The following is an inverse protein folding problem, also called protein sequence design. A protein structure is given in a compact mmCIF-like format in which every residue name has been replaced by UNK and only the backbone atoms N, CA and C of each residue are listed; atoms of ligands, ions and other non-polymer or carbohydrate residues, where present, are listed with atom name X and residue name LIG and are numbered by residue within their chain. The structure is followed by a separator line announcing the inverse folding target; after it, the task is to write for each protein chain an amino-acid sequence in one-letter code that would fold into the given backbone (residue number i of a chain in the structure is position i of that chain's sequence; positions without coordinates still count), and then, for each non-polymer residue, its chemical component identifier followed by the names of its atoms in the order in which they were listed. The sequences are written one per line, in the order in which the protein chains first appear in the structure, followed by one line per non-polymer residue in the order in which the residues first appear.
data_IF_552704081964
#
_entry.id   IF_552704081964
#
_cell.length_a   1.000
_cell.length_b   1.000
_cell.length_c   1.000
_cell.angle_alpha   90.00
_cell.angle_beta   90.00
_cell.angle_gamma   90.00
#
_symmetry.space_group_name_H-M   'P 1'
#
loop_
_entity.id
_entity.type
_entity.pdbx_description
1 polymer ?
#
# COMPACT_ATOMS: atom_id res chain seq x y z
N UNK A 1 6.85 -17.73 1.39
CA UNK A 1 5.58 -16.98 1.35
C UNK A 1 5.07 -15.89 1.66
N UNK A 2 5.30 -14.57 1.64
CA UNK A 2 5.03 -13.34 1.94
C UNK A 2 3.18 -13.38 2.07
N UNK A 3 2.13 -13.31 2.78
CA UNK A 3 1.00 -13.76 2.75
C UNK A 3 0.44 -12.36 2.53
N UNK A 4 -0.15 -12.35 1.40
CA UNK A 4 -1.01 -10.85 1.29
C UNK A 4 -1.54 -10.25 2.22
N UNK A 5 -1.97 -10.86 3.18
CA UNK A 5 -2.46 -9.97 4.85
C UNK A 5 -1.25 -9.03 5.00
N UNK A 6 0.45 -9.40 5.52
CA UNK A 6 1.66 -8.80 5.40
C UNK A 6 1.35 -7.62 4.69
N UNK A 7 1.61 -7.39 3.41
CA UNK A 7 1.21 -6.80 2.27
C UNK A 7 0.20 -5.60 2.59
N UNK A 8 -0.92 -6.00 2.92
CA UNK A 8 -1.91 -5.46 2.84
C UNK A 8 -2.07 -4.51 4.18
N UNK A 9 -1.18 -4.87 5.54
CA UNK A 9 -0.86 -4.22 6.47
C UNK A 9 0.28 -2.81 6.31
N UNK A 10 1.10 -3.39 5.67
CA UNK A 10 2.16 -2.45 5.14
C UNK A 10 1.42 -1.12 4.33
N UNK A 11 0.87 -1.37 3.38
CA UNK A 11 0.14 -0.56 2.86
C UNK A 11 -1.18 0.63 3.73
N UNK A 12 -1.71 -0.32 3.99
CA UNK A 12 -2.69 0.62 5.33
C UNK A 12 -1.58 1.41 6.19
N UNK A 13 -0.46 0.98 6.40
CA UNK A 13 0.74 1.26 7.47
C UNK A 13 1.25 2.93 6.31
N UNK A 14 1.15 2.90 5.17
CA UNK A 14 1.28 3.82 4.14
C UNK A 14 1.06 4.93 4.32
N UNK A 15 -0.36 4.99 4.37
CA UNK A 15 -1.25 5.75 4.68
C UNK A 15 -0.96 6.70 6.11
N UNK A 16 -0.67 6.31 7.41
CA UNK A 16 -0.42 7.26 8.53
C UNK A 16 1.13 7.58 9.19
N UNK A 17 2.14 6.47 8.13
CA UNK A 17 3.02 6.66 8.43
C UNK A 17 4.22 6.48 6.93
N UNK A 18 5.38 7.47 6.87
CA UNK A 18 6.07 7.62 6.03
C UNK A 18 6.66 5.52 5.75
N UNK A 19 6.44 4.47 4.94
CA UNK A 19 7.57 3.58 4.83
C UNK A 19 8.85 3.64 5.05
N UNK A 20 9.70 2.95 5.43
CA UNK A 20 11.09 2.69 4.93
C UNK A 20 11.38 1.98 3.76
N UNK A 21 12.74 2.45 2.95
CA UNK A 21 13.47 2.40 1.56
C UNK A 21 13.16 0.62 1.43
N UNK A 22 13.36 0.03 2.00
CA UNK A 22 13.10 -1.53 2.33
C UNK A 22 12.12 -1.65 2.16
N UNK A 23 10.85 -1.40 2.94
CA UNK A 23 9.58 -1.63 2.77
C UNK A 23 8.51 -1.93 1.13
N UNK A 24 9.32 -0.30 1.16
CA UNK A 24 8.41 0.17 -0.13
C UNK A 24 9.05 -0.82 -1.84
N UNK A 25 10.77 -1.38 -1.48
CA UNK A 25 11.03 -2.30 -2.41
C UNK A 25 9.96 -3.54 -2.19
N UNK A 26 10.06 -4.01 -1.43
CA UNK A 26 8.72 -5.24 -1.18
C UNK A 26 7.60 -5.01 -1.55
N UNK A 27 7.11 -4.17 -1.18
CA UNK A 27 5.79 -3.38 -1.84
C UNK A 27 5.81 -3.57 -3.48
N UNK A 28 6.89 -2.61 -3.78
CA UNK A 28 6.70 -2.68 -5.68
C UNK A 28 7.11 -4.40 -6.25
N UNK A 29 7.98 -5.17 -5.47
CA UNK A 29 7.73 -6.44 -6.52
C UNK A 29 6.69 -7.28 -5.84
N UNK A 30 6.24 -7.43 -4.60
CA UNK A 30 4.91 -7.64 -4.60
C UNK A 30 3.48 -7.78 -5.13
N UNK A 31 3.31 -6.01 -5.44
CA UNK A 31 2.51 -5.91 -6.06
C UNK A 31 2.56 -5.91 -7.87
N UNK A 32 3.97 -6.00 -8.34
CA UNK A 32 4.10 -6.36 -9.28
C UNK A 32 3.47 -7.97 -9.61
N UNK A 33 3.44 -8.76 -8.93
CA UNK A 33 3.68 -10.13 -8.90
C UNK A 33 1.65 -10.41 -8.38
N UNK A 34 1.33 -9.62 -7.40
CA UNK A 34 -0.02 -9.94 -6.98
C UNK A 34 -0.85 -8.41 -7.61
N UNK A 35 -1.94 -8.88 -8.35
CA UNK A 35 -3.04 -8.00 -8.88
C UNK A 35 -4.24 -7.65 -7.93
N UNK A 36 -4.32 -8.18 -6.93
CA UNK A 36 -5.14 -7.60 -6.15
C UNK A 36 -4.53 -6.76 -4.89
N UNK A 37 -3.50 -7.10 -4.46
CA UNK A 37 -2.42 -5.92 -3.48
C UNK A 37 -2.20 -4.85 -4.42
N UNK A 38 -2.11 -4.85 -6.11
CA UNK A 38 -1.88 -3.51 -6.71
C UNK A 38 -2.99 -2.52 -6.22
N UNK A 39 -4.39 -3.58 -6.75
CA UNK A 39 -5.34 -2.73 -6.45
C UNK A 39 -5.66 -2.05 -4.97
N UNK A 40 -5.98 -2.80 -4.11
CA UNK A 40 -5.90 -2.32 -2.84
C UNK A 40 -5.10 -1.22 -2.58
N UNK A 41 -3.97 -1.35 -3.29
CA UNK A 41 -2.60 0.12 -3.29
C UNK A 41 -3.40 1.31 -3.36
N UNK A 42 -3.92 1.36 -4.77
CA UNK A 42 -4.21 1.93 -5.74
C UNK A 42 -5.81 2.75 -4.88
N UNK A 43 -6.33 1.63 -4.82
CA UNK A 43 -8.07 2.37 -3.58
C UNK A 43 -7.77 2.79 -2.03
N UNK A 44 -6.55 2.72 -1.66
CA UNK A 44 -5.68 3.43 -0.64
C UNK A 44 -5.46 4.88 -0.90
N UNK A 45 -4.55 4.94 -2.26
CA UNK A 45 -4.08 6.01 -2.28
C UNK A 45 -5.48 7.13 -2.91
N UNK A 46 -6.50 6.45 -3.35
CA UNK A 46 -7.81 7.18 -4.07
C UNK A 46 -8.14 7.82 -2.55
N UNK A 47 -8.60 6.44 -1.71
CA UNK A 47 -8.63 7.49 -0.13
C UNK A 47 -7.86 8.72 0.37
N UNK A 48 -6.78 8.23 -0.11
CA UNK A 48 -6.15 9.49 0.75
C UNK A 48 -6.27 10.87 0.60
N UNK A 49 -5.77 10.49 -1.20
CA UNK A 49 -6.56 12.06 -1.73
C UNK A 49 -7.35 12.72 -1.88
N UNK A 50 -9.06 11.56 -1.64
CA UNK A 50 -10.15 12.52 -1.32
C UNK A 50 -10.38 12.86 0.23
N UNK A 51 -9.54 11.94 1.43
CA UNK A 51 -9.37 12.90 2.66
C UNK A 51 -8.53 14.11 2.68
N UNK A 52 -7.52 14.36 1.72
CA UNK A 52 -6.93 15.14 1.53
C UNK A 52 -7.47 16.71 1.04
N UNK A 53 -8.29 15.99 -0.15
CA UNK A 53 -9.20 17.20 -0.89
C UNK A 53 -10.61 17.91 0.52
N UNK A 54 -10.77 17.05 1.32
CA UNK A 54 -11.95 17.57 2.17
C UNK A 54 -11.00 18.38 3.46
N UNK A 55 -10.20 18.81 3.76
CA UNK A 55 -9.55 19.11 4.52
C UNK A 55 -9.18 21.18 4.50
#
# INVERSE_FOLDING_TARGET
MMKCLNITRLISREQDETLTVKQKMILSLHTAMCGKCRRYRQQMGVLSACVRQMK
#
